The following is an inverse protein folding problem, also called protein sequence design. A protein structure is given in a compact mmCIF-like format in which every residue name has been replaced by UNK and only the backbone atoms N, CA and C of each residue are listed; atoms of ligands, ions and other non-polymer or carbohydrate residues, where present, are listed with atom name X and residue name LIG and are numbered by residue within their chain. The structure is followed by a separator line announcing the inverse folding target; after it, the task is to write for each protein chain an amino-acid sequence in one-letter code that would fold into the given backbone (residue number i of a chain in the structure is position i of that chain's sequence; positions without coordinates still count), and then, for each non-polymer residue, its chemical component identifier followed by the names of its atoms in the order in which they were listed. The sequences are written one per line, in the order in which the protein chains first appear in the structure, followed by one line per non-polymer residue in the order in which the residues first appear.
data_IF_989193790056
#
_entry.id   IF_989193790056
#
_cell.length_a   1.000
_cell.length_b   1.000
_cell.length_c   1.000
_cell.angle_alpha   90.00
_cell.angle_beta   90.00
_cell.angle_gamma   90.00
#
_symmetry.space_group_name_H-M   'P 1'
#
loop_
_entity.id
_entity.type
_entity.pdbx_description
1 polymer ?
#
# COMPACT_ATOMS: atom_id res chain seq x y z
N UNK A 1 -15.35 9.61 -8.02
CA UNK A 1 -16.33 9.67 -8.87
C UNK A 1 -16.28 9.73 -9.98
N UNK A 2 -15.23 11.27 -10.49
CA UNK A 2 -15.38 11.87 -11.53
C UNK A 2 -14.51 10.61 -12.76
N UNK A 3 -13.55 9.77 -12.19
CA UNK A 3 -12.74 8.63 -12.96
C UNK A 3 -13.83 7.57 -13.00
N UNK A 4 -14.35 7.24 -12.37
CA UNK A 4 -15.58 6.27 -12.80
C UNK A 4 -16.56 6.31 -13.56
N UNK A 5 -16.93 7.62 -14.04
CA UNK A 5 -18.04 8.60 -14.95
C UNK A 5 -17.32 8.40 -16.03
N UNK A 6 -15.95 8.79 -15.93
CA UNK A 6 -15.43 8.91 -17.48
C UNK A 6 -15.05 7.49 -17.92
N UNK A 7 -14.48 6.63 -16.93
CA UNK A 7 -14.65 5.25 -17.70
C UNK A 7 -15.90 4.55 -17.93
N UNK A 8 -16.74 4.66 -17.15
CA UNK A 8 -18.37 4.06 -17.77
C UNK A 8 -18.59 4.74 -19.27
N UNK A 9 -18.18 5.62 -19.49
CA UNK A 9 -18.71 6.80 -20.49
C UNK A 9 -18.02 6.23 -21.92
N UNK A 10 -16.66 5.76 -21.34
CA UNK A 10 -15.62 5.09 -22.38
C UNK A 10 -14.70 6.65 -22.87
N UNK A 11 -14.72 7.55 -21.89
CA UNK A 11 -13.97 8.60 -22.54
C UNK A 11 -12.55 7.66 -21.97
N UNK A 12 -11.97 7.03 -20.63
CA UNK A 12 -11.26 6.56 -20.61
C UNK A 12 -10.82 4.79 -20.43
N UNK A 13 -9.89 4.35 -20.84
CA UNK A 13 -9.90 2.91 -21.12
C UNK A 13 -9.04 2.55 -20.10
N UNK A 14 -8.54 0.84 -20.08
CA UNK A 14 -7.62 0.45 -18.96
C UNK A 14 -6.29 0.66 -19.04
N UNK A 15 -5.80 1.16 -20.33
CA UNK A 15 -5.14 2.01 -20.63
C UNK A 15 -4.37 3.33 -19.77
N UNK A 16 -5.25 3.91 -20.24
CA UNK A 16 -5.67 5.15 -19.72
C UNK A 16 -5.08 5.20 -17.97
N UNK A 17 -5.52 4.25 -17.71
CA UNK A 17 -5.36 4.22 -15.80
C UNK A 17 -3.60 3.62 -15.73
N UNK A 18 -3.33 2.72 -16.42
CA UNK A 18 -1.76 2.20 -16.85
C UNK A 18 -1.02 3.49 -17.04
N UNK A 19 -1.03 3.92 -17.61
CA UNK A 19 -0.72 5.34 -17.77
C UNK A 19 -0.59 6.00 -16.48
N UNK A 20 -1.53 6.70 -15.85
CA UNK A 20 -1.78 7.36 -14.86
C UNK A 20 -0.96 6.94 -13.33
N UNK A 21 -1.40 5.11 -13.17
CA UNK A 21 -0.76 4.19 -12.36
C UNK A 21 0.99 4.80 -12.61
N UNK A 22 1.39 4.26 -13.58
CA UNK A 22 3.20 4.74 -13.88
C UNK A 22 3.34 5.70 -13.66
N UNK A 23 2.84 7.56 -13.95
CA UNK A 23 2.87 8.76 -13.82
C UNK A 23 3.28 8.81 -12.04
N UNK A 24 2.02 8.55 -11.21
CA UNK A 24 1.94 7.95 -9.85
C UNK A 24 3.40 7.64 -9.32
N UNK A 25 3.38 6.29 -9.80
CA UNK A 25 4.68 5.46 -9.17
C UNK A 25 6.05 6.18 -9.36
N UNK A 26 6.14 6.64 -10.87
CA UNK A 26 7.65 6.92 -11.07
C UNK A 26 7.70 8.27 -10.66
N UNK A 27 6.66 9.07 -10.37
CA UNK A 27 7.11 10.65 -10.11
C UNK A 27 6.40 11.06 -9.33
N UNK A 28 4.77 11.44 -9.28
CA UNK A 28 4.36 11.78 -8.19
C UNK A 28 4.40 11.72 -7.31
N UNK A 29 4.31 9.83 -6.69
CA UNK A 29 4.89 9.44 -5.23
C UNK A 29 6.21 9.11 -4.83
N UNK A 30 7.35 9.32 -5.60
CA UNK A 30 8.65 9.74 -5.20
C UNK A 30 8.83 10.69 -5.01
N UNK A 31 8.19 12.24 -5.55
CA UNK A 31 8.12 13.37 -5.06
C UNK A 31 7.95 13.78 -3.74
N UNK A 32 6.25 13.13 -3.58
CA UNK A 32 5.80 13.25 -2.79
C UNK A 32 6.21 12.43 -1.28
N UNK A 33 6.92 11.85 -1.36
CA UNK A 33 7.63 11.11 -0.45
C UNK A 33 9.16 11.59 0.20
N UNK A 34 9.60 11.86 -0.93
CA UNK A 34 11.51 12.68 -0.78
C UNK A 34 10.52 13.81 -0.33
N UNK A 35 10.02 14.93 -0.71
CA UNK A 35 9.58 16.29 -0.04
C UNK A 35 8.78 16.44 1.34
N UNK A 36 8.16 15.39 1.51
CA UNK A 36 8.03 14.75 3.22
C UNK A 36 9.00 14.74 4.22
N UNK A 37 9.99 13.81 3.36
CA UNK A 37 11.05 13.30 4.25
C UNK A 37 12.16 14.42 4.55
N UNK A 38 12.48 15.10 3.60
CA UNK A 38 13.67 16.39 3.45
C UNK A 38 12.98 16.90 4.68
N UNK A 39 11.57 17.44 4.68
CA UNK A 39 11.12 17.81 6.03
C UNK A 39 11.17 17.43 7.55
N UNK A 40 11.38 16.51 7.39
CA UNK A 40 11.95 15.70 9.18
C UNK A 40 13.06 16.01 9.90
N UNK A 41 12.84 16.23 10.84
CA UNK A 41 14.09 16.53 11.35
C UNK A 41 14.34 14.97 11.94
N UNK A 42 15.83 14.77 11.82
CA UNK A 42 16.52 13.71 12.20
C UNK A 42 15.93 12.52 13.84
N UNK A 43 15.67 13.38 14.74
CA UNK A 43 14.96 12.72 15.91
C UNK A 43 13.29 12.50 15.26
N UNK A 44 12.70 12.99 14.48
CA UNK A 44 11.25 12.18 14.00
C UNK A 44 11.79 10.84 13.00
N UNK A 45 12.96 11.39 12.49
CA UNK A 45 13.54 9.44 12.03
C UNK A 45 13.41 8.44 13.08
N UNK A 46 14.55 8.79 13.83
CA UNK A 46 14.90 7.71 15.10
C UNK A 46 13.56 7.29 15.88
N UNK A 47 12.18 8.53 15.94
CA UNK A 47 11.35 7.95 16.72
C UNK A 47 10.10 7.07 16.44
N UNK A 48 10.53 7.08 14.10
CA UNK A 48 10.14 6.26 13.61
C UNK A 48 10.53 4.79 13.86
N UNK A 49 11.17 4.05 14.63
CA UNK A 49 12.01 2.94 14.53
C UNK A 49 11.08 1.66 14.80
N UNK A 50 10.51 2.33 15.77
CA UNK A 50 9.12 1.68 16.21
C UNK A 50 8.19 0.90 14.99
N UNK A 51 7.55 2.41 14.44
CA UNK A 51 6.45 2.40 13.59
C UNK A 51 6.93 1.18 12.36
N UNK A 52 8.06 1.57 12.29
CA UNK A 52 8.89 0.84 11.20
C UNK A 52 8.62 -0.69 11.11
N UNK A 53 9.54 -1.23 12.50
CA UNK A 53 9.30 -2.42 13.13
C UNK A 53 7.80 -2.95 12.85
N UNK A 54 6.85 -2.20 13.52
CA UNK A 54 5.42 -2.64 13.61
C UNK A 54 5.08 -2.70 12.25
N UNK A 55 5.59 -1.95 11.13
CA UNK A 55 4.69 -1.83 9.60
C UNK A 55 5.15 -3.29 9.09
N UNK A 56 6.48 -3.51 9.68
CA UNK A 56 7.20 -4.86 8.97
C UNK A 56 6.64 -6.63 9.43
N UNK A 57 6.65 -6.06 10.61
CA UNK A 57 6.21 -7.47 11.02
C UNK A 57 4.95 -7.57 11.44
N UNK A 58 3.38 -6.62 10.92
CA UNK A 58 2.40 -6.22 11.01
C UNK A 58 1.96 -7.01 9.32
N UNK A 59 2.91 -6.29 8.47
CA UNK A 59 2.37 -6.43 6.92
C UNK A 59 2.88 -7.94 6.53
N UNK A 60 4.06 -8.61 7.13
CA UNK A 60 4.70 -9.73 6.63
C UNK A 60 3.81 -10.85 7.62
N UNK A 61 3.32 -10.71 8.60
CA UNK A 61 2.73 -11.69 9.43
C UNK A 61 1.03 -11.87 8.48
N UNK A 62 0.52 -10.56 8.07
CA UNK A 62 -0.57 -10.41 7.57
C UNK A 62 -0.03 -11.49 5.70
N UNK A 63 0.86 -11.19 5.23
CA UNK A 63 0.93 -11.64 4.33
C UNK A 63 1.33 -12.54 4.30
N UNK A 64 1.87 -13.43 5.26
CA UNK A 64 1.95 -15.27 5.04
C UNK A 64 1.01 -15.81 5.77
N UNK A 65 -0.36 -15.07 6.90
CA UNK A 65 -1.16 -15.65 6.99
C UNK A 65 -2.37 -15.52 6.03
N UNK A 66 -2.33 -15.19 5.24
CA UNK A 66 -3.02 -15.11 3.99
C UNK A 66 -2.55 -16.03 2.74
N UNK A 67 -1.17 -16.02 2.97
CA UNK A 67 -0.53 -16.68 1.65
C UNK A 67 -1.14 -17.90 2.13
N UNK A 68 -0.79 -18.74 3.53
CA UNK A 68 -1.03 -19.99 3.97
C UNK A 68 -2.84 -20.18 4.10
N UNK A 69 -3.73 -19.34 4.36
CA UNK A 69 -5.08 -19.45 4.13
C UNK A 69 -5.84 -20.19 2.69
N UNK A 70 -5.15 -19.42 1.40
CA UNK A 70 -5.85 -19.34 0.34
C UNK A 70 -4.62 -20.66 0.27
N UNK A 71 -3.44 -21.19 0.55
CA UNK A 71 -2.88 -22.26 0.11
C UNK A 71 -3.45 -23.61 0.53
N UNK A 72 -4.27 -23.70 1.75
CA UNK A 72 -4.72 -24.69 2.80
C UNK A 72 -5.99 -24.70 2.30
N UNK A 73 -6.92 -24.15 2.58
CA UNK A 73 -8.76 -23.95 2.49
C UNK A 73 -9.04 -23.70 1.43
N UNK A 74 -8.15 -23.31 -0.26
CA UNK A 74 -9.16 -23.24 -1.17
C UNK A 74 -8.05 -24.67 -2.33
N UNK A 75 -9.05 -25.33 -2.59
CA UNK A 75 -7.72 -26.66 -3.60
C UNK A 75 -7.94 -25.77 -5.24
N UNK A 76 -6.92 -25.51 -5.68
CA UNK A 76 -6.14 -25.41 -6.66
C UNK A 76 -4.64 -25.46 -7.11
N UNK A 77 -4.07 -25.20 -7.61
CA UNK A 77 -2.83 -24.62 -8.18
C UNK A 77 -1.97 -23.95 -6.68
N UNK A 78 -2.68 -24.29 -5.54
CA UNK A 78 -2.42 -24.02 -4.13
C UNK A 78 -1.07 -22.77 -3.69
N UNK A 79 0.12 -22.85 -4.33
CA UNK A 79 1.05 -22.22 -4.15
C UNK A 79 0.63 -20.70 -4.29
N UNK A 80 0.37 -20.84 -5.62
CA UNK A 80 0.49 -19.49 -6.91
C UNK A 80 -0.90 -18.78 -6.79
N UNK A 81 -1.60 -18.86 -6.86
CA UNK A 81 -3.00 -18.41 -5.56
C UNK A 81 -2.95 -17.98 -4.40
N UNK A 82 -2.55 -18.34 -3.62
CA UNK A 82 -2.03 -18.31 -2.15
C UNK A 82 -1.10 -16.76 -2.04
N UNK A 83 -0.07 -16.87 -2.99
CA UNK A 83 1.22 -15.98 -3.57
C UNK A 83 0.62 -14.32 -3.59
N UNK A 84 -0.23 -15.01 -5.08
CA UNK A 84 -1.39 -13.91 -5.37
C UNK A 84 -2.24 -12.92 -4.78
N UNK A 85 -3.17 -13.42 -3.58
CA UNK A 85 -3.77 -13.23 -3.21
C UNK A 85 -2.72 -12.64 -1.71
N UNK A 86 -1.93 -13.15 -1.13
CA UNK A 86 -0.72 -12.38 -0.11
C UNK A 86 -0.41 -10.81 -0.84
N UNK A 87 0.02 -11.06 -2.06
CA UNK A 87 0.12 -9.31 -3.06
C UNK A 87 -0.58 -8.85 -2.53
N UNK A 88 -2.39 -9.39 -2.86
CA UNK A 88 -3.33 -8.16 -2.50
C UNK A 88 -3.67 -7.99 -1.10
N UNK A 89 -4.22 -9.09 -0.27
CA UNK A 89 -4.46 -8.31 0.70
C UNK A 89 -3.63 -8.57 1.75
N UNK A 90 -2.10 -8.59 1.54
CA UNK A 90 -1.08 -8.32 2.43
C UNK A 90 -0.14 -6.69 2.31
N UNK A 91 -0.94 -6.28 1.11
CA UNK A 91 -0.77 -4.91 0.63
C UNK A 91 -1.56 -3.69 0.35
N UNK A 92 -1.13 -2.74 1.01
CA UNK A 92 -2.06 -1.60 1.17
C UNK A 92 -1.84 -0.68 -0.15
N UNK A 93 -2.71 -0.37 -0.41
CA UNK A 93 -2.25 1.21 -1.59
C UNK A 93 -2.39 2.24 -0.92
N UNK A 94 -0.95 2.10 -0.27
CA UNK A 94 -0.36 2.87 0.24
C UNK A 94 -0.22 4.30 -0.26
N UNK A 95 0.62 3.80 -1.12
CA UNK A 95 0.98 4.94 -2.24
C UNK A 95 0.13 5.43 -3.39
N UNK A 96 -0.87 5.02 -3.16
CA UNK A 96 -2.12 5.76 -4.50
C UNK A 96 -2.81 6.58 -3.15
N UNK A 97 -3.25 5.91 -2.36
CA UNK A 97 -4.32 6.24 -1.15
C UNK A 97 -3.80 6.69 0.24
N UNK A 98 -2.65 6.84 0.31
CA UNK A 98 -2.11 7.06 1.74
C UNK A 98 -2.11 8.77 2.29
N UNK A 99 -1.46 9.46 1.38
CA UNK A 99 -2.00 10.36 0.92
C UNK A 99 -2.91 11.47 0.73
N UNK A 100 -4.07 10.29 0.33
CA UNK A 100 -5.06 11.27 -0.08
C UNK A 100 -6.27 11.18 1.31
N UNK A 101 -5.55 9.93 2.35
CA UNK A 101 -6.38 9.18 3.44
C UNK A 101 -5.64 10.31 4.23
N UNK A 102 -4.75 9.58 4.82
CA UNK A 102 -4.04 10.54 5.73
C UNK A 102 -3.99 12.27 6.00
N UNK A 103 -3.44 12.76 5.38
CA UNK A 103 -3.00 14.19 5.45
C UNK A 103 -4.66 14.90 5.60
N UNK A 104 -5.84 14.71 4.90
CA UNK A 104 -7.24 15.47 5.55
C UNK A 104 -7.20 15.38 6.64
N UNK A 105 -7.27 13.76 7.39
CA UNK A 105 -7.20 13.47 8.85
C UNK A 105 -6.23 14.33 9.81
N UNK A 106 -5.32 13.75 9.31
CA UNK A 106 -3.41 14.29 10.25
C UNK A 106 -2.92 15.67 9.98
N UNK A 107 -3.31 16.20 9.21
CA UNK A 107 -2.64 17.70 8.35
C UNK A 107 -1.50 16.72 7.34
N UNK A 108 -0.91 17.70 6.75
CA UNK A 108 0.31 17.84 6.31
C UNK A 108 1.49 17.71 6.71
N UNK A 109 1.69 17.07 7.50
CA UNK A 109 2.70 16.72 8.77
C UNK A 109 4.06 16.00 8.12
N UNK A 110 5.10 15.75 8.37
CA UNK A 110 6.32 15.01 7.88
C UNK A 110 5.66 13.80 8.64
N UNK A 111 5.04 13.36 9.32
CA UNK A 111 4.88 12.24 10.50
C UNK A 111 4.19 11.42 9.01
N UNK A 112 3.03 11.92 8.68
CA UNK A 112 2.17 11.40 7.49
C UNK A 112 2.97 11.07 6.81
N UNK A 113 4.18 11.53 6.10
CA UNK A 113 4.82 11.38 5.13
C UNK A 113 6.03 10.25 5.51
N UNK A 114 6.51 10.22 6.55
CA UNK A 114 7.10 9.12 7.23
C UNK A 114 6.66 7.59 7.13
N UNK A 115 4.75 7.72 7.71
CA UNK A 115 4.17 6.57 7.82
C UNK A 115 4.21 5.60 6.41
N UNK A 116 3.66 7.07 5.35
CA UNK A 116 3.37 6.42 3.83
C UNK A 116 4.63 5.89 3.45
N UNK A 117 5.87 6.46 3.51
CA UNK A 117 7.11 6.30 3.50
C UNK A 117 7.55 4.78 3.94
N UNK A 118 7.39 4.44 5.52
CA UNK A 118 7.72 3.22 5.72
C UNK A 118 6.85 2.43 5.38
N UNK A 119 5.41 2.44 5.55
CA UNK A 119 4.60 1.32 4.95
C UNK A 119 4.83 1.24 3.64
N UNK A 120 5.10 2.03 3.07
CA UNK A 120 5.58 1.80 1.33
C UNK A 120 7.05 0.91 1.10
N UNK A 121 7.97 1.66 1.53
CA UNK A 121 8.97 0.35 1.69
C UNK A 121 8.85 -0.61 1.89
N UNK A 122 8.43 -1.01 2.93
CA UNK A 122 7.87 -2.50 3.76
C UNK A 122 6.97 -2.97 2.61
N UNK A 123 6.44 -2.79 1.64
CA UNK A 123 5.16 -3.34 1.02
C UNK A 123 5.98 -3.70 -0.49
N UNK A 124 6.51 -2.56 -0.98
CA UNK A 124 7.29 -2.48 -2.30
C UNK A 124 8.84 -3.39 -2.37
N UNK A 125 9.58 -3.06 -0.68
CA UNK A 125 10.89 -3.53 -0.89
C UNK A 125 10.80 -4.77 0.09
N UNK A 126 10.15 -5.57 0.50
CA UNK A 126 9.72 -6.30 1.51
C UNK A 126 8.38 -7.79 0.63
N UNK A 127 7.68 -6.94 0.78
CA UNK A 127 6.37 -7.87 0.24
C UNK A 127 6.43 -8.45 -1.29
N UNK A 128 6.52 -7.25 -2.00
CA UNK A 128 6.33 -7.98 -3.33
C UNK A 128 7.28 -8.56 -3.70
N UNK A 129 8.60 -8.54 -3.26
CA UNK A 129 9.80 -9.59 -3.91
C UNK A 129 9.57 -10.73 -2.87
N UNK A 130 9.11 -11.08 -1.58
CA UNK A 130 8.52 -12.37 -1.23
C UNK A 130 7.09 -12.87 -2.20
N UNK A 131 6.20 -12.11 -2.55
CA UNK A 131 5.28 -12.55 -3.28
C UNK A 131 5.78 -13.49 -4.58
N UNK A 132 6.57 -12.37 -4.98
CA UNK A 132 6.95 -13.04 -6.21
C UNK A 132 8.12 -14.20 -6.24
N UNK A 133 9.05 -14.09 -5.02
CA UNK A 133 9.45 -15.65 -5.07
C UNK A 133 8.71 -17.20 -4.50
N UNK A 134 7.78 -16.52 -4.09
CA UNK A 134 6.42 -17.60 -3.39
C UNK A 134 5.99 -17.89 -4.84
N UNK A 135 5.46 -16.70 -5.44
CA UNK A 135 4.68 -17.10 -6.90
C UNK A 135 5.84 -18.12 -8.08
N UNK A 136 7.37 -17.52 -7.80
CA UNK A 136 8.10 -18.60 -8.99
C UNK A 136 8.33 -19.94 -8.23
N UNK A 137 8.04 -19.88 -7.17
CA UNK A 137 8.55 -21.47 -6.85
C UNK A 137 7.44 -21.67 -7.24
N UNK A 138 6.00 -21.90 -7.02
CA UNK A 138 5.17 -22.34 -7.28
C UNK A 138 4.41 -22.75 -8.46
N UNK A 139 5.34 -22.12 -8.91
CA UNK A 139 4.91 -21.92 -11.05
C UNK A 139 6.30 -23.06 -11.14
N UNK A 140 6.98 -23.46 -10.63
CA UNK A 140 8.40 -24.16 -10.97
C UNK A 140 9.30 -23.34 -12.09
N UNK A 141 9.28 -21.51 -11.49
CA UNK A 141 10.06 -20.78 -12.15
C UNK A 141 11.14 -20.28 -10.92
N UNK A 142 11.98 -20.91 -11.55
CA UNK A 142 13.87 -20.25 -10.15
C UNK A 142 13.93 -19.17 -10.73
N UNK A 143 13.42 -17.94 -10.55
CA UNK A 143 14.18 -17.14 -10.90
C UNK A 143 14.33 -15.86 -9.87
N UNK A 144 15.94 -16.11 -9.22
CA UNK A 144 16.47 -15.53 -7.94
C UNK A 144 15.88 -14.23 -6.79
N UNK A 145 15.70 -14.66 -5.81
CA UNK A 145 14.68 -13.72 -5.32
C UNK A 145 16.06 -12.23 -4.77
N UNK A 146 16.88 -12.68 -4.90
CA UNK A 146 17.49 -11.50 -4.93
C UNK A 146 17.56 -10.34 -6.09
N UNK A 147 17.45 -10.84 -7.50
CA UNK A 147 16.96 -10.02 -7.97
C UNK A 147 15.92 -9.14 -8.42
N UNK A 148 14.90 -9.93 -7.56
CA UNK A 148 13.74 -9.31 -7.53
C UNK A 148 13.77 -8.31 -6.45
N UNK A 149 14.39 -8.54 -5.13
CA UNK A 149 14.51 -7.49 -4.50
C UNK A 149 15.60 -6.67 -4.81
N UNK A 150 16.52 -6.49 -5.59
CA UNK A 150 17.27 -5.43 -6.26
C UNK A 150 16.90 -4.87 -7.08
N UNK A 151 16.11 -5.37 -8.31
CA UNK A 151 14.56 -4.42 -9.11
C UNK A 151 13.51 -3.52 -8.25
N UNK A 152 13.03 -4.36 -7.11
CA UNK A 152 12.23 -3.42 -6.68
C UNK A 152 13.29 -1.88 -5.79
N UNK A 153 14.38 -2.45 -5.51
CA UNK A 153 15.09 -1.12 -4.74
C UNK A 153 15.66 -0.11 -5.90
N UNK A 154 15.62 -0.51 -7.18
CA UNK A 154 15.81 0.65 -8.03
C UNK A 154 14.56 1.27 -8.51
N UNK A 155 13.29 0.85 -8.32
CA UNK A 155 12.33 1.72 -8.39
C UNK A 155 12.04 3.23 -7.85
N UNK A 156 11.65 4.03 -8.25
CA UNK A 156 11.71 5.59 -7.95
C UNK A 156 11.42 5.59 -6.21
N UNK A 157 10.14 4.63 -6.02
CA UNK A 157 9.06 4.94 -4.85
C UNK A 157 9.75 4.19 -3.63
N UNK A 158 11.23 3.24 -4.20
CA UNK A 158 11.37 2.65 -3.09
C UNK A 158 13.23 3.58 -2.84
N UNK A 159 13.89 4.10 -3.49
CA UNK A 159 15.00 4.58 -3.02
C UNK A 159 14.71 5.90 -3.08
N UNK A 160 13.96 6.83 -3.42
CA UNK A 160 13.38 8.22 -3.26
C UNK A 160 13.39 8.72 -2.22
N UNK A 161 12.76 7.94 -0.88
CA UNK A 161 12.66 8.46 0.34
C UNK A 161 13.91 7.57 0.71
N UNK A 162 14.23 6.83 0.49
CA UNK A 162 15.91 6.70 1.42
C UNK A 162 17.00 7.49 0.61
N UNK A 163 16.69 8.25 -0.19
CA UNK A 163 17.73 9.30 -0.64
C UNK A 163 17.52 10.19 0.32
N UNK A 164 16.18 10.64 0.62
CA UNK A 164 15.82 11.84 1.36
C UNK A 164 16.19 11.44 2.99
N UNK A 165 15.54 10.41 3.55
CA UNK A 165 16.72 10.01 4.67
C UNK A 165 18.04 9.94 4.90
N UNK A 166 18.82 9.97 4.03
CA UNK A 166 19.90 9.60 4.14
C UNK A 166 20.94 11.16 3.62
N UNK A 167 19.66 12.14 3.22
CA UNK A 167 20.01 13.36 3.28
C UNK A 167 20.24 13.49 4.55
N UNK A 168 18.80 13.73 5.13
CA UNK A 168 18.54 14.04 6.64
C UNK A 168 19.42 13.71 7.76
N UNK A 169 19.93 12.14 7.74
CA UNK A 169 20.74 11.40 8.25
C UNK A 169 22.07 12.20 8.29
N UNK A 170 22.59 13.06 7.05
CA UNK A 170 23.73 13.97 7.05
C UNK A 170 23.52 15.06 7.42
N UNK A 171 22.95 15.55 7.30
CA UNK A 171 22.48 17.06 8.00
C UNK A 171 22.60 18.01 6.67
N UNK A 172 22.25 17.45 5.61
CA UNK A 172 22.46 17.93 4.08
C UNK A 172 21.30 18.48 3.98
N UNK A 173 21.06 19.98 4.09
CA UNK A 173 19.30 20.32 3.65
C UNK A 173 19.09 20.83 2.10
N UNK A 174 18.26 20.88 1.70
CA UNK A 174 17.85 20.52 0.31
C UNK A 174 17.44 22.75 0.14
N UNK A 175 18.00 23.18 -0.90
CA UNK A 175 17.35 24.57 -0.90
C UNK A 175 15.99 24.73 -0.88
N UNK A 176 15.79 26.11 -0.54
CA UNK A 176 14.01 26.29 -0.22
C UNK A 176 13.11 26.30 -1.52
N UNK A 177 14.32 26.82 -2.67
CA UNK A 177 13.72 27.15 -4.07
C UNK A 177 13.29 25.73 -4.75
N UNK A 178 13.78 24.99 -3.85
CA UNK A 178 14.16 23.44 -4.99
C UNK A 178 12.71 22.87 -4.68
N UNK A 179 11.97 22.83 -3.42
CA UNK A 179 11.18 22.38 -2.64
C UNK A 179 9.58 22.57 -3.47
N UNK A 180 8.92 23.79 -4.07
CA UNK A 180 7.79 23.98 -4.50
C UNK A 180 8.08 23.21 -5.77
N UNK A 181 9.12 22.98 -6.85
CA UNK A 181 9.25 22.22 -7.73
C UNK A 181 8.50 20.68 -7.47
N UNK A 182 9.11 20.38 -6.14
CA UNK A 182 8.79 18.76 -5.28
C UNK A 182 7.35 18.73 -5.40
N UNK A 183 6.70 19.83 -5.02
CA UNK A 183 5.27 19.95 -4.05
C UNK A 183 4.16 19.93 -5.18
N UNK A 184 4.49 20.55 -6.54
CA UNK A 184 4.05 20.55 -7.76
C UNK A 184 3.85 19.89 -8.37
N UNK A 185 4.90 18.70 -8.37
CA UNK A 185 4.82 17.22 -8.76
C UNK A 185 4.43 16.13 -7.69
N UNK A 186 4.19 16.33 -6.59
CA UNK A 186 3.50 15.84 -5.53
C UNK A 186 2.03 15.55 -5.51
N UNK A 187 2.08 17.09 -6.02
CA UNK A 187 0.58 17.26 -5.34
C UNK A 187 -0.42 16.22 -6.80
N UNK A 188 0.17 16.23 -7.98
CA UNK A 188 -0.83 15.16 -8.76
C UNK A 188 -0.45 13.71 -8.22
N UNK A 189 -0.34 13.70 -6.81
CA UNK A 189 0.11 12.12 -6.04
C UNK A 189 -1.55 11.75 -6.33
N UNK A 190 -2.16 12.19 -5.15
CA UNK A 190 -3.38 11.47 -4.38
C UNK A 190 -4.98 12.04 -5.51
N UNK A 191 -4.58 12.81 -6.09
CA UNK A 191 -5.65 13.34 -6.77
C UNK A 191 -6.09 12.17 -8.00
N UNK A 192 -4.34 12.16 -9.16
CA UNK A 192 -4.45 11.08 -10.31
C UNK A 192 -4.68 9.81 -9.89
N UNK A 193 -4.40 9.22 -8.64
CA UNK A 193 -3.71 8.29 -7.94
C UNK A 193 -5.77 7.46 -7.89
N UNK A 194 -6.68 8.53 -7.45
CA UNK A 194 -7.73 8.44 -6.85
C UNK A 194 -8.58 8.16 -8.26
N UNK A 195 -8.30 9.12 -9.07
CA UNK A 195 -9.01 9.28 -10.48
C UNK A 195 -8.67 7.88 -11.23
N UNK A 196 -7.27 7.38 -11.44
CA UNK A 196 -7.17 5.82 -11.86
C UNK A 196 -7.80 4.72 -10.87
N UNK A 197 -7.53 5.06 -9.88
CA UNK A 197 -9.07 4.29 -9.10
C UNK A 197 -10.24 3.84 -9.39
N UNK A 198 -10.80 4.96 -9.79
CA UNK A 198 -12.43 5.20 -10.49
C UNK A 198 -12.44 4.48 -11.39
N UNK A 199 -11.31 4.91 -12.82
CA UNK A 199 -11.58 3.97 -14.12
C UNK A 199 -11.51 2.96 -13.55
N UNK A 200 -10.33 1.81 -13.15
CA UNK A 200 -10.27 0.64 -12.85
C UNK A 200 -11.45 -0.02 -12.17
N UNK A 201 -12.50 0.24 -11.32
CA UNK A 201 -13.73 0.00 -10.62
C UNK A 201 -14.79 0.13 -12.36
N UNK A 202 -14.31 1.41 -12.72
CA UNK A 202 -15.58 1.38 -13.68
C UNK A 202 -15.41 -0.05 -14.97
N UNK A 203 -14.21 -0.39 -15.06
CA UNK A 203 -14.12 -1.81 -15.85
C UNK A 203 -13.94 -2.73 -15.60
N UNK A 204 -13.69 -3.09 -14.18
CA UNK A 204 -13.75 -4.48 -13.54
C UNK A 204 -15.28 -4.94 -13.22
N UNK A 205 -15.45 -6.54 -14.06
CA UNK A 205 -16.27 -7.37 -13.58
C UNK A 205 -15.82 -8.21 -12.42
N UNK A 206 -16.73 -7.53 -11.30
CA UNK A 206 -17.23 -8.02 -9.85
C UNK A 206 -17.33 -9.33 -9.87
N UNK A 207 -16.57 -10.70 -9.44
CA UNK A 207 -17.17 -11.82 -8.96
C UNK A 207 -16.90 -11.82 -7.36
N UNK A 208 -18.42 -12.13 -6.69
CA UNK A 208 -18.74 -12.36 -5.48
C UNK A 208 -18.64 -13.73 -5.18
N UNK A 209 -17.87 -13.97 -4.04
CA UNK A 209 -17.81 -15.35 -4.21
C UNK A 209 -16.99 -15.08 -2.70
N UNK A 210 -16.38 -16.84 -1.93
CA UNK A 210 -16.40 -16.70 -1.12
C UNK A 210 -14.49 -16.74 -0.43
N UNK A 211 -14.24 -16.76 -1.73
CA UNK A 211 -12.54 -16.17 -1.94
C UNK A 211 -12.41 -14.79 -2.15
N UNK A 212 -13.29 -14.05 -2.93
CA UNK A 212 -13.30 -12.77 -2.93
C UNK A 212 -13.07 -11.85 -1.69
N UNK A 213 -14.54 -12.24 -1.20
CA UNK A 213 -15.02 -11.73 0.34
C UNK A 213 -13.82 -12.01 1.27
N UNK A 214 -13.69 -13.09 1.37
CA UNK A 214 -12.33 -13.32 2.29
C UNK A 214 -11.14 -12.22 2.41
N UNK A 215 -10.87 -12.25 1.13
CA UNK A 215 -9.63 -11.16 0.88
C UNK A 215 -10.02 -10.03 0.94
N UNK A 216 -11.12 -9.60 1.00
CA UNK A 216 -11.55 -8.55 1.42
C UNK A 216 -11.68 -8.25 2.89
N UNK A 217 -12.37 -8.90 3.52
CA UNK A 217 -12.18 -9.44 4.73
C UNK A 217 -10.79 -9.00 5.27
N UNK A 218 -9.53 -9.51 4.74
CA UNK A 218 -8.40 -9.97 5.22
C UNK A 218 -7.90 -8.93 5.08
N UNK A 219 -7.97 -7.71 4.14
CA UNK A 219 -7.79 -6.90 4.01
C UNK A 219 -7.99 -5.46 4.46
N UNK A 220 -9.47 -5.55 4.87
CA UNK A 220 -10.12 -4.21 5.61
C UNK A 220 -10.46 -4.26 7.27
N UNK A 221 -10.52 -5.90 7.52
CA UNK A 221 -10.69 -6.07 9.28
C UNK A 221 -9.37 -6.92 10.05
N UNK A 222 -8.56 -7.87 9.27
CA UNK A 222 -7.59 -8.22 9.80
C UNK A 222 -6.41 -7.85 9.68
N UNK A 223 -5.77 -7.23 8.73
CA UNK A 223 -4.24 -6.33 8.27
C UNK A 223 -4.72 -5.44 9.09
N UNK A 224 -5.97 -4.67 9.58
CA UNK A 224 -5.61 -3.14 10.88
C UNK A 224 -6.12 -3.56 11.88
N UNK A 225 -6.42 -4.77 12.81
CA UNK A 225 -6.61 -5.33 13.47
C UNK A 225 -5.30 -5.95 14.11
N UNK A 226 -4.37 -6.46 13.17
CA UNK A 226 -2.84 -6.77 13.32
C UNK A 226 -2.50 -5.59 13.75
N UNK A 227 -2.03 -4.68 12.71
CA UNK A 227 -1.59 -3.49 13.02
C UNK A 227 -2.06 -2.86 14.36
N UNK A 228 -3.33 -2.73 14.48
CA UNK A 228 -3.34 -2.41 15.86
C UNK A 228 -2.89 -3.20 17.00
N UNK A 229 -2.61 -4.39 17.10
CA UNK A 229 -2.50 -5.09 18.61
C UNK A 229 -0.98 -5.35 18.22
N UNK A 230 -0.34 -5.31 17.44
CA UNK A 230 0.99 -5.57 17.45
C UNK A 230 1.67 -3.69 17.96
N UNK A 231 1.57 -2.69 17.44
CA UNK A 231 1.26 -1.37 17.10
C UNK A 231 0.98 -1.07 19.03
N UNK A 232 -0.18 -1.45 19.85
CA UNK A 232 -0.21 -1.68 20.60
C UNK A 232 1.07 -2.03 21.89
N UNK A 233 0.99 -3.09 21.27
CA UNK A 233 2.07 -4.25 22.06
C UNK A 233 3.54 -3.65 22.35
N UNK A 234 4.37 -2.84 20.92
CA UNK A 234 5.21 -2.12 20.92
C UNK A 234 5.30 -0.60 21.80
N UNK A 235 4.11 -0.33 22.08
CA UNK A 235 4.01 1.03 22.63
C UNK A 235 4.00 2.37 21.97
N UNK A 236 3.25 2.22 20.54
CA UNK A 236 3.09 3.45 19.66
C UNK A 236 1.86 4.22 20.21
N UNK A 237 2.69 5.68 20.17
CA UNK A 237 1.63 7.04 20.28
C UNK A 237 0.60 6.89 19.79
N UNK A 238 -0.23 7.27 20.15
CA UNK A 238 -2.07 7.29 19.61
C UNK A 238 -1.99 7.67 18.14
N UNK A 239 -1.16 8.83 18.10
CA UNK A 239 -2.05 9.86 16.59
C UNK A 239 -0.63 8.64 15.38
N UNK A 240 -0.05 8.28 15.85
CA UNK A 240 1.53 7.08 14.34
C UNK A 240 0.29 5.84 14.84
N UNK A 241 0.02 5.27 15.53
CA UNK A 241 -1.07 4.17 15.92
C UNK A 241 -1.93 4.54 15.20
N UNK A 242 -2.83 4.91 15.11
CA UNK A 242 -4.23 5.45 14.11
C UNK A 242 -3.45 5.65 12.63
N UNK A 243 -2.24 6.17 12.26
CA UNK A 243 -2.19 6.43 11.31
C UNK A 243 -1.99 4.80 10.48
N UNK A 244 -1.26 3.92 11.65
CA UNK A 244 -0.31 2.89 11.04
C UNK A 244 -1.94 1.87 10.60
N UNK A 245 -2.64 2.23 11.78
CA UNK A 245 -4.19 1.37 11.21
C UNK A 245 -5.03 1.87 10.19
N UNK A 246 -4.85 2.80 9.84
CA UNK A 246 -5.78 3.37 8.89
C UNK A 246 -4.93 2.93 7.30
N UNK A 247 -3.72 2.91 7.37
CA UNK A 247 -2.84 2.72 6.42
C UNK A 247 -2.87 1.16 5.98
N UNK A 248 -3.62 0.15 7.18
CA UNK A 248 -4.03 -1.58 7.25
C UNK A 248 -5.40 -1.39 7.01
N UNK A 249 -5.72 -0.20 6.53
CA UNK A 249 -7.35 -0.08 6.31
C UNK A 249 -7.47 0.02 4.52
N UNK A 250 -6.51 0.68 4.19
CA UNK A 250 -5.95 1.07 2.66
C UNK A 250 -6.53 0.26 1.92
N UNK A 251 -7.10 -0.44 0.47
CA UNK A 251 -8.06 -1.04 -0.21
C UNK A 251 -6.20 -1.66 -1.09
N UNK A 252 -6.45 -3.15 -1.01
CA UNK A 252 -5.39 -3.71 -1.72
C UNK A 252 -4.22 -2.58 -2.89
N UNK A 253 -3.48 -3.01 -3.02
CA UNK A 253 -2.40 -2.59 -3.69
C UNK A 253 -2.72 -2.68 -5.39
N UNK A 254 -2.76 -2.10 -6.45
CA UNK A 254 -2.92 -2.52 -7.79
C UNK A 254 -1.28 -3.53 -8.24
N UNK A 255 -0.38 -3.28 -7.84
CA UNK A 255 0.37 -4.36 -7.62
C UNK A 255 0.44 -5.51 -7.60
N UNK A 256 -0.52 -6.18 -7.10
CA UNK A 256 -1.41 -7.64 -6.93
C UNK A 256 -1.40 -7.75 -8.16
N UNK A 257 -2.52 -7.44 -8.82
CA UNK A 257 -3.29 -6.89 -9.77
C UNK A 257 -2.81 -7.37 -10.78
N UNK A 258 -1.59 -6.43 -11.08
CA UNK A 258 -0.58 -6.51 -12.57
C UNK A 258 0.20 -7.62 -12.36
N UNK A 259 0.40 -8.26 -11.15
CA UNK A 259 1.41 -9.56 -10.88
C UNK A 259 0.89 -10.48 -11.55
N UNK A 260 -0.55 -10.72 -10.81
CA UNK A 260 -1.70 -11.42 -11.34
C UNK A 260 -1.88 -11.66 -12.58
N UNK A 261 -2.24 -10.45 -13.34
CA UNK A 261 -2.07 -10.62 -15.03
C UNK A 261 -1.09 -10.80 -15.84
N UNK A 262 0.10 -10.62 -15.95
CA UNK A 262 1.52 -11.01 -15.82
C UNK A 262 1.88 -12.44 -15.67
N UNK A 263 1.32 -13.05 -14.78
CA UNK A 263 1.51 -14.64 -14.83
C UNK A 263 0.39 -15.54 -14.77
N UNK A 264 -0.70 -14.79 -15.26
CA UNK A 264 -2.21 -15.48 -15.76
C UNK A 264 -2.66 -16.30 -14.53
N UNK A 265 -2.26 -15.85 -13.15
CA UNK A 265 -2.90 -16.82 -11.84
C UNK A 265 -3.79 -16.10 -11.19
N UNK A 266 -5.24 -16.27 -11.23
CA UNK A 266 -6.05 -15.55 -10.28
C UNK A 266 -6.69 -14.13 -10.69
N UNK A 267 -6.26 -14.14 -11.69
CA UNK A 267 -6.51 -12.49 -12.53
C UNK A 267 -8.16 -11.97 -12.07
N UNK A 268 -9.23 -13.14 -12.28
CA UNK A 268 -10.26 -12.45 -12.12
C UNK A 268 -10.70 -11.89 -10.81
N UNK A 269 -10.49 -13.42 -9.93
CA UNK A 269 -10.68 -12.93 -8.40
C UNK A 269 -9.66 -12.00 -7.90
N UNK A 270 -8.71 -11.60 -8.65
CA UNK A 270 -7.80 -10.40 -7.70
C UNK A 270 -8.14 -9.09 -7.94
N UNK A 271 -8.78 -8.88 -9.15
CA UNK A 271 -9.38 -7.75 -9.75
C UNK A 271 -10.87 -7.59 -9.10
N UNK A 272 -11.47 -8.26 -8.80
CA UNK A 272 -12.57 -8.44 -7.78
C UNK A 272 -12.68 -8.31 -6.49
N UNK A 273 -11.30 -9.04 -5.70
CA UNK A 273 -10.80 -8.54 -4.41
C UNK A 273 -10.74 -7.21 -4.05
N UNK A 274 -9.75 -6.59 -5.08
CA UNK A 274 -9.72 -5.24 -5.13
C UNK A 274 -10.61 -4.56 -5.32
N UNK A 275 -11.48 -4.56 -6.33
CA UNK A 275 -12.44 -4.18 -5.94
C UNK A 275 -13.45 -3.71 -4.91
N UNK A 276 -13.88 -5.06 -4.49
CA UNK A 276 -14.40 -5.25 -2.71
C UNK A 276 -13.86 -4.74 -1.70
N UNK A 277 -12.35 -4.77 -1.87
CA UNK A 277 -12.01 -4.03 -0.52
C UNK A 277 -11.61 -2.20 -0.64
N UNK A 278 -11.80 -1.72 -2.36
CA UNK A 278 -12.09 -0.53 -2.39
C UNK A 278 -13.54 -0.12 -1.49
N UNK A 279 -14.44 -0.94 -1.82
CA UNK A 279 -16.07 -0.24 -1.67
C UNK A 279 -15.98 -0.66 0.03
N UNK A 280 -15.75 -1.59 0.42
CA UNK A 280 -15.44 -2.21 1.77
C UNK A 280 -14.54 -0.94 2.97
N UNK A 281 -13.62 -0.41 2.17
CA UNK A 281 -12.58 0.57 2.12
C UNK A 281 -13.73 1.95 3.22
N UNK A 282 -14.92 1.91 2.30
CA UNK A 282 -15.64 3.37 2.73
C UNK A 282 -16.20 3.67 4.01
N UNK A 283 -16.76 2.36 4.37
CA UNK A 283 -17.42 1.95 5.63
C UNK A 283 -16.26 1.91 7.03
N UNK A 284 -15.43 1.23 6.68
CA UNK A 284 -14.27 0.14 7.49
C UNK A 284 -13.28 1.42 7.94
N UNK A 285 -13.26 2.50 7.24
CA UNK A 285 -11.83 3.50 7.35
C UNK A 285 -12.51 4.52 8.66
N UNK A 286 -14.31 5.28 8.39
CA UNK A 286 -14.50 5.65 9.88
C UNK A 286 -15.10 5.10 10.92
N UNK A 287 -14.78 3.67 10.83
CA UNK A 287 -15.14 2.23 11.97
C UNK A 287 -14.27 1.98 12.54
N UNK A 288 -13.03 1.67 11.81
CA UNK A 288 -11.87 2.20 12.53
C UNK A 288 -11.16 3.08 13.62
N UNK A 289 -11.52 3.92 12.54
CA UNK A 289 -10.59 5.46 13.30
C UNK A 289 -11.84 5.71 14.73
N UNK A 290 -13.13 4.89 14.71
CA UNK A 290 -14.21 5.09 15.74
C UNK A 290 -13.60 3.75 16.86
N UNK A 291 -13.40 2.80 16.36
CA UNK A 291 -12.55 1.51 17.14
C UNK A 291 -11.28 1.81 18.16
N UNK A 292 -10.61 2.66 17.12
CA UNK A 292 -9.11 3.07 17.52
C UNK A 292 -9.54 4.06 18.86
N UNK A 293 -10.61 4.88 18.54
CA UNK A 293 -10.27 5.67 19.57
C UNK A 293 -11.38 4.94 20.86
N UNK A 294 -12.31 4.37 20.75
CA UNK A 294 -13.05 3.92 21.95
C UNK A 294 -12.31 2.96 22.65
N UNK A 295 -10.79 2.27 22.28
CA UNK A 295 -10.08 1.48 22.53
C UNK A 295 -9.03 1.73 23.33
N UNK A 296 -8.46 3.13 22.63
CA UNK A 296 -7.35 3.63 23.38
C UNK A 296 -8.00 4.84 24.65
N UNK A 297 -9.05 5.13 24.42
CA UNK A 297 -10.17 5.67 25.94
C UNK A 297 -10.03 4.78 27.34
N UNK A 298 -10.06 3.56 26.41
CA UNK A 298 -10.34 2.71 27.80
C UNK A 298 -8.83 1.94 28.78
N UNK A 299 -7.42 2.11 28.16
CA UNK A 299 -6.37 1.85 28.26
C UNK A 299 -5.61 2.77 28.86
#
# INVERSE_FOLDING_TARGET
MAGYIGGRRGTFDATAAGVLNRLVLNIALPAALFASIVRADRDLLLENIRPTLVALAGIMLCFTLVYEIYKHCFKGNGGSEGAVMALLSGSPAIGFMGFAVLQPLFGTTPQVGLIVAIVGIVVNAVGIPVGLSLLNAASGTASGTMHAVLHALSQPVAWAPLAATALVVCGIHIPEEALPSLDFLAAANSTVAVFAVGIILSKTRIYINAQTILGAILKVVFMPAVLLGIGMACGLETTTLKMMVLAGVLPSAFTGTMIAERYGVYVAYGASSLALSVLAFIPACPLWLWAVDAILVQV
#
